data_IF_668115845329
#
_entry.id   IF_668115845329
#
_cell.length_a   1.000
_cell.length_b   1.000
_cell.length_c   1.000
_cell.angle_alpha   90.00
_cell.angle_beta   90.00
_cell.angle_gamma   90.00
#
_symmetry.space_group_name_H-M   'P 1'
#
loop_
_entity.id
_entity.type
_entity.pdbx_description
1 polymer ?
#
# COMPACT_ATOMS: atom_id res chain seq x y z
N UNK A 1 4.59 -36.71 9.44
CA UNK A 1 5.04 -35.78 7.46
C UNK A 1 4.42 -35.61 7.47
N UNK A 2 3.12 -35.97 7.06
CA UNK A 2 1.43 -35.57 6.56
C UNK A 2 1.12 -34.09 6.87
N UNK A 3 1.00 -33.76 8.44
CA UNK A 3 0.85 -32.79 9.04
C UNK A 3 1.44 -31.98 8.75
N UNK A 4 2.79 -31.55 8.85
CA UNK A 4 3.69 -30.36 8.13
C UNK A 4 3.53 -30.24 7.09
N UNK A 5 3.18 -30.72 5.92
CA UNK A 5 2.90 -30.59 4.49
C UNK A 5 1.75 -30.18 4.66
N UNK A 6 0.81 -30.15 5.90
CA UNK A 6 -0.40 -29.27 5.02
C UNK A 6 -0.37 -28.06 5.76
N UNK A 7 0.66 -27.81 6.78
CA UNK A 7 0.70 -26.16 7.45
C UNK A 7 1.47 -26.05 6.27
N UNK A 8 2.41 -26.12 5.61
CA UNK A 8 3.31 -25.78 4.79
C UNK A 8 2.28 -25.13 3.02
N UNK A 9 1.60 -26.02 2.86
CA UNK A 9 0.73 -25.63 1.70
C UNK A 9 -0.42 -24.89 2.42
N UNK A 10 -0.76 -24.52 3.46
CA UNK A 10 -1.68 -23.53 4.14
C UNK A 10 -0.90 -21.99 4.31
N UNK A 11 0.48 -22.34 4.58
CA UNK A 11 1.12 -21.28 4.85
C UNK A 11 1.29 -20.58 3.33
N UNK A 12 1.74 -21.39 2.42
CA UNK A 12 2.04 -21.01 0.97
C UNK A 12 1.08 -20.44 -0.01
N UNK A 13 -0.87 -20.76 0.90
CA UNK A 13 -1.63 -20.32 0.24
C UNK A 13 -1.56 -18.85 0.93
N UNK A 14 -1.75 -18.88 1.95
CA UNK A 14 -1.64 -17.22 2.53
C UNK A 14 -0.55 -16.29 2.16
N UNK A 15 0.69 -17.06 0.98
CA UNK A 15 1.46 -15.85 1.22
C UNK A 15 1.36 -15.60 -0.31
N UNK A 16 0.67 -16.59 -1.45
CA UNK A 16 0.19 -15.90 -2.46
C UNK A 16 -0.72 -15.25 -2.53
N UNK A 17 -1.84 -15.68 -1.51
CA UNK A 17 -3.05 -14.59 -1.34
C UNK A 17 -2.48 -12.95 -1.23
N UNK A 18 -0.97 -13.01 0.20
CA UNK A 18 -0.58 -11.56 0.39
C UNK A 18 -0.01 -11.28 -0.64
N UNK A 19 0.77 -11.64 -1.54
CA UNK A 19 1.40 -11.51 -2.57
C UNK A 19 0.62 -10.64 -3.96
N UNK A 20 -0.51 -11.49 -4.37
CA UNK A 20 -1.49 -11.06 -5.35
C UNK A 20 -2.33 -9.66 -4.60
N UNK A 21 -2.67 -9.73 -3.47
CA UNK A 21 -3.11 -8.66 -3.13
C UNK A 21 -1.90 -7.06 -3.10
N UNK A 22 -0.90 -7.47 -2.12
CA UNK A 22 0.12 -6.47 -2.04
C UNK A 22 0.66 -5.91 -3.31
N UNK A 23 0.33 -6.89 -4.29
CA UNK A 23 0.97 -6.57 -5.99
C UNK A 23 0.22 -4.90 -6.45
N UNK A 24 -1.32 -5.04 -6.70
CA UNK A 24 -2.06 -4.37 -7.04
C UNK A 24 -2.09 -2.78 -5.77
N UNK A 25 -2.10 -3.31 -4.72
CA UNK A 25 -1.85 -2.35 -3.33
C UNK A 25 -0.15 -1.47 -3.51
N UNK A 26 0.04 -2.54 -4.01
CA UNK A 26 1.66 -1.21 -4.10
C UNK A 26 2.14 -0.77 -5.40
N UNK A 27 1.62 -1.42 -6.35
CA UNK A 27 1.29 -0.07 -8.05
C UNK A 27 0.37 0.75 -7.46
N UNK A 28 -0.62 0.78 -6.96
CA UNK A 28 -1.39 1.87 -6.62
C UNK A 28 -0.68 3.11 -5.48
N UNK A 29 0.33 2.53 -4.31
CA UNK A 29 1.25 3.43 -3.45
C UNK A 29 2.25 4.02 -4.21
N UNK A 30 2.90 3.19 -5.17
CA UNK A 30 3.94 3.67 -5.98
C UNK A 30 3.18 5.08 -6.85
N UNK A 31 2.47 4.85 -7.48
CA UNK A 31 1.69 5.88 -8.68
C UNK A 31 1.63 6.99 -7.75
N UNK A 32 0.98 6.92 -6.67
CA UNK A 32 0.01 7.73 -5.39
C UNK A 32 1.24 8.54 -5.01
N UNK A 33 2.44 7.99 -4.91
CA UNK A 33 3.37 8.80 -4.17
C UNK A 33 4.52 9.36 -5.38
N UNK A 34 4.12 9.27 -6.30
CA UNK A 34 4.54 9.45 -7.97
C UNK A 34 4.10 11.08 -8.15
N UNK A 35 2.47 10.66 -8.13
CA UNK A 35 1.83 12.11 -8.37
C UNK A 35 2.10 13.02 -7.28
N UNK A 36 2.36 12.56 -6.21
CA UNK A 36 2.03 13.57 -5.16
C UNK A 36 3.69 14.42 -4.83
N UNK A 37 4.63 13.49 -5.21
CA UNK A 37 5.75 14.67 -5.20
C UNK A 37 6.28 14.69 -6.84
N UNK A 38 5.13 14.77 -7.51
CA UNK A 38 5.48 15.56 -8.90
C UNK A 38 5.57 16.46 -9.16
N UNK A 39 6.61 17.27 -9.69
CA UNK A 39 7.17 19.00 -9.21
C UNK A 39 5.55 19.36 -10.65
N UNK A 40 4.63 19.74 -9.97
CA UNK A 40 3.11 20.02 -10.99
C UNK A 40 3.96 21.95 -11.63
N UNK A 41 3.85 22.26 -12.94
CA UNK A 41 4.24 23.18 -13.42
C UNK A 41 2.66 24.09 -13.92
N UNK A 42 1.71 24.29 -13.06
CA UNK A 42 0.67 24.46 -13.89
C UNK A 42 0.45 26.05 -14.47
N UNK A 43 0.24 26.11 -15.54
CA UNK A 43 0.18 26.96 -16.66
C UNK A 43 -1.12 28.00 -16.17
N UNK A 44 -2.08 27.41 -16.18
CA UNK A 44 -4.00 27.41 -15.90
C UNK A 44 -4.62 26.77 -14.56
N UNK A 45 -5.49 28.20 -14.21
CA UNK A 45 -6.84 27.45 -13.08
C UNK A 45 -7.23 25.90 -13.23
N UNK A 46 -7.55 25.79 -14.66
CA UNK A 46 -8.42 24.67 -15.23
C UNK A 46 -7.43 23.24 -14.72
N UNK A 47 -5.90 23.51 -14.92
CA UNK A 47 -5.13 22.61 -14.64
C UNK A 47 -4.91 22.17 -13.18
N UNK A 48 -4.82 23.40 -12.51
CA UNK A 48 -4.83 23.23 -11.19
C UNK A 48 -6.38 22.60 -10.72
N UNK A 49 -7.26 22.66 -10.78
CA UNK A 49 -8.79 22.02 -11.01
C UNK A 49 -8.72 20.70 -11.20
N UNK A 50 -8.10 20.26 -11.98
CA UNK A 50 -8.07 18.99 -12.85
C UNK A 50 -6.93 18.21 -11.18
N UNK A 51 -6.15 18.80 -11.21
CA UNK A 51 -5.27 18.08 -9.85
C UNK A 51 -5.45 18.10 -8.70
N UNK A 52 -6.44 19.45 -8.28
CA UNK A 52 -7.71 19.18 -6.86
C UNK A 52 -8.54 17.90 -6.91
N UNK A 53 -9.28 17.81 -7.99
CA UNK A 53 -10.57 16.70 -8.57
C UNK A 53 -9.50 15.27 -8.65
N UNK A 54 -8.24 15.34 -9.32
CA UNK A 54 -7.35 13.88 -8.79
C UNK A 54 -7.30 13.33 -7.01
N UNK A 55 -6.44 14.97 -6.46
CA UNK A 55 -6.37 14.30 -5.40
C UNK A 55 -7.51 14.12 -4.42
N UNK A 56 -8.87 14.51 -4.67
CA UNK A 56 -10.29 14.32 -3.99
C UNK A 56 -10.37 12.88 -4.30
N UNK A 57 -10.58 12.56 -5.32
CA UNK A 57 -10.63 11.07 -6.00
C UNK A 57 -9.27 10.08 -4.93
N UNK A 58 -8.66 10.76 -5.36
CA UNK A 58 -7.42 9.70 -4.70
C UNK A 58 -7.73 9.62 -3.11
N UNK A 59 -8.11 10.93 -2.22
CA UNK A 59 -8.51 10.40 -0.87
C UNK A 59 -9.62 9.95 -0.26
N UNK A 60 -11.04 9.81 -1.29
CA UNK A 60 -11.94 9.02 -1.71
C UNK A 60 -11.45 7.49 -1.23
N UNK A 61 -10.50 6.77 -2.28
CA UNK A 61 -9.73 6.10 -2.48
C UNK A 61 -8.51 5.58 -1.05
N UNK A 62 -8.67 6.13 -0.52
CA UNK A 62 -7.87 5.88 0.88
C UNK A 62 -8.05 5.20 1.64
N UNK A 63 -9.64 5.26 2.23
CA UNK A 63 -10.62 4.62 3.19
C UNK A 63 -10.56 3.04 2.77
N UNK A 64 -10.47 2.83 1.50
CA UNK A 64 -10.63 1.34 0.59
C UNK A 64 -9.68 0.61 0.30
N UNK A 65 -8.21 1.57 0.68
CA UNK A 65 -6.63 1.33 0.92
C UNK A 65 -6.71 0.88 1.74
N UNK A 66 -6.79 1.62 3.17
CA UNK A 66 -6.49 1.39 4.76
C UNK A 66 -7.32 -0.57 5.08
N UNK A 67 -8.87 -0.44 4.13
CA UNK A 67 -9.08 -1.78 4.51
C UNK A 67 -8.40 -2.78 3.62
N UNK A 68 -7.72 -2.54 2.57
CA UNK A 68 -7.03 -3.70 1.48
C UNK A 68 -5.31 -3.87 2.77
N UNK A 69 -5.13 -2.85 3.25
CA UNK A 69 -3.65 -3.16 4.08
C UNK A 69 -4.23 -3.77 4.87
N UNK A 70 -5.05 -3.49 5.70
CA UNK A 70 -5.63 -4.23 7.17
C UNK A 70 -5.65 -5.70 6.68
N UNK A 71 -6.47 -6.37 5.67
CA UNK A 71 -6.15 -7.44 4.93
C UNK A 71 -5.07 -8.06 4.50
N UNK A 72 -4.47 -7.85 4.12
CA UNK A 72 -2.69 -8.23 3.91
C UNK A 72 -2.07 -8.30 5.02
N UNK A 73 -2.62 -6.87 5.43
CA UNK A 73 -1.51 -7.47 7.38
C UNK A 73 -2.40 -8.64 8.25
N UNK A 74 -3.33 -8.99 7.86
CA UNK A 74 -4.35 -10.28 8.58
C UNK A 74 -3.55 -11.36 8.04
N UNK A 75 -3.82 -11.72 6.94
CA UNK A 75 -3.25 -12.53 6.18
C UNK A 75 -1.59 -12.75 6.22
N UNK A 76 -0.18 -11.70 6.77
CA UNK A 76 1.01 -12.17 7.19
C UNK A 76 0.53 -12.30 8.64
N UNK A 77 -0.46 -11.93 9.46
CA UNK A 77 -0.08 -11.77 10.49
C UNK A 77 -0.41 -13.63 11.33
N UNK A 78 -1.41 -13.91 10.54
CA UNK A 78 -2.38 -15.46 10.53
C UNK A 78 -0.65 -16.32 10.11
N UNK A 79 -0.22 -16.18 8.76
CA UNK A 79 1.00 -17.03 8.58
C UNK A 79 2.65 -17.06 9.73
N UNK A 80 2.08 -15.93 10.40
CA UNK A 80 3.12 -15.62 11.63
C UNK A 80 2.75 -16.86 12.75
N UNK A 81 1.31 -16.54 13.26
CA UNK A 81 0.81 -17.48 13.95
C UNK A 81 0.93 -18.65 13.58
N UNK A 82 0.48 -19.40 12.91
CA UNK A 82 0.67 -20.43 12.50
C UNK A 82 2.18 -21.16 12.62
N UNK A 83 3.08 -20.23 12.49
CA UNK A 83 4.64 -20.70 12.29
C UNK A 83 4.75 -20.90 13.95
N UNK A 84 4.64 -19.97 14.43
CA UNK A 84 5.04 -19.53 16.11
C UNK A 84 4.29 -20.95 16.50
N UNK A 85 2.91 -21.39 16.24
CA UNK A 85 2.09 -21.87 17.02
C UNK A 85 3.12 -23.33 16.50
N UNK A 86 3.79 -23.89 15.68
CA UNK A 86 4.29 -25.29 14.79
C UNK A 86 5.57 -24.90 15.05
N UNK A 87 5.81 -24.39 15.66
CA UNK A 87 7.69 -24.60 15.57
C UNK A 87 8.39 -23.87 14.39
N UNK A 88 7.45 -23.44 13.39
CA UNK A 88 8.19 -23.16 11.69
C UNK A 88 8.86 -22.31 11.58
N UNK A 89 10.40 -22.47 11.71
CA UNK A 89 10.80 -20.89 11.05
C UNK A 89 10.80 -21.30 9.84
N UNK A 90 9.66 -20.32 9.49
CA UNK A 90 9.44 -19.18 8.32
C UNK A 90 10.55 -18.70 7.81
N UNK A 91 11.21 -18.84 6.98
CA UNK A 91 12.41 -17.75 6.52
C UNK A 91 11.46 -16.85 6.33
N UNK A 92 11.49 -15.27 7.07
CA UNK A 92 10.67 -14.45 7.33
C UNK A 92 10.28 -13.54 5.90
N UNK A 93 10.52 -13.95 4.74
CA UNK A 93 10.73 -13.90 3.39
C UNK A 93 9.69 -14.18 2.06
N UNK A 94 8.74 -13.69 1.47
CA UNK A 94 7.66 -14.19 1.21
C UNK A 94 7.85 -14.34 -0.25
N UNK A 95 8.32 -15.82 -0.64
CA UNK A 95 8.86 -16.52 -2.17
C UNK A 95 8.26 -15.11 -3.34
N UNK A 96 7.20 -15.58 -2.94
CA UNK A 96 6.19 -14.81 -3.70
C UNK A 96 6.02 -12.76 -4.41
N UNK A 97 6.67 -13.14 -3.16
CA UNK A 97 6.55 -11.19 -3.33
C UNK A 97 7.60 -10.72 -2.63
N UNK A 98 8.69 -9.77 -3.22
CA UNK A 98 9.84 -8.87 -2.15
C UNK A 98 9.29 -7.62 -1.46
N UNK A 99 7.92 -7.67 -1.65
CA UNK A 99 7.29 -6.24 -0.84
C UNK A 99 7.50 -7.45 1.28
N UNK A 100 8.17 -6.71 1.72
CA UNK A 100 7.41 -6.60 2.95
C UNK A 100 6.30 -5.94 3.87
N UNK A 101 6.08 -6.20 4.70
CA UNK A 101 4.81 -5.98 5.43
C UNK A 101 5.67 -4.26 5.92
N UNK A 102 6.20 -4.54 5.94
CA UNK A 102 7.13 -2.89 6.61
C UNK A 102 7.19 -2.02 5.46
N UNK A 103 7.84 -2.46 4.38
CA UNK A 103 7.61 -1.67 2.96
C UNK A 103 5.82 -1.30 2.70
N UNK A 104 4.79 -2.27 3.02
CA UNK A 104 3.77 -1.59 2.75
C UNK A 104 3.59 -0.77 3.63
N UNK A 105 3.43 -1.07 4.93
CA UNK A 105 3.17 0.12 5.72
C UNK A 105 4.08 1.72 5.86
N UNK A 106 5.62 1.41 5.73
CA UNK A 106 6.39 2.73 5.42
C UNK A 106 5.98 3.38 3.92
N UNK A 107 5.69 2.79 2.59
CA UNK A 107 4.88 3.55 1.57
C UNK A 107 3.32 3.97 1.89
N UNK A 108 2.51 3.47 3.07
CA UNK A 108 1.48 4.03 3.49
C UNK A 108 1.53 5.48 4.29
N UNK A 109 2.64 4.96 5.10
CA UNK A 109 2.53 6.40 5.87
C UNK A 109 3.20 7.58 5.26
N UNK A 110 4.12 7.04 4.48
CA UNK A 110 4.98 8.16 3.32
C UNK A 110 3.67 8.85 2.38
N UNK A 111 3.00 8.16 2.12
CA UNK A 111 1.83 8.60 0.87
C UNK A 111 0.64 9.03 1.44
N UNK A 112 0.24 8.94 3.05
CA UNK A 112 -0.26 9.85 4.08
C UNK A 112 0.05 11.12 4.48
N UNK A 113 1.48 11.37 4.95
CA UNK A 113 2.33 12.02 4.79
C UNK A 113 1.81 13.59 3.65
N UNK A 114 2.30 12.60 2.50
CA UNK A 114 2.48 14.00 1.50
C UNK A 114 1.19 14.12 0.75
N UNK A 115 0.17 13.53 1.36
CA UNK A 115 -1.09 14.05 1.35
C UNK A 115 -1.46 15.49 1.12
N UNK A 116 -1.78 15.83 2.68
CA UNK A 116 -1.77 17.32 2.77
C UNK A 116 -0.85 18.31 2.65
N UNK A 117 0.68 18.01 2.33
CA UNK A 117 1.54 18.75 1.58
C UNK A 117 1.21 18.95 0.12
N UNK A 118 0.73 18.01 -0.42
CA UNK A 118 0.38 18.33 -1.84
C UNK A 118 -0.75 19.18 -1.83
N UNK A 119 -1.92 18.70 -0.73
CA UNK A 119 -3.37 19.84 -0.91
C UNK A 119 -3.23 21.43 -0.41
N UNK A 120 -1.97 21.79 0.39
CA UNK A 120 -1.06 22.35 0.83
C UNK A 120 -0.83 23.55 -0.43
N UNK A 121 0.29 22.69 -1.07
CA UNK A 121 1.14 23.23 -2.59
C UNK A 121 -0.13 23.67 -3.42
N UNK A 122 -1.42 22.71 -3.45
CA UNK A 122 -2.44 22.91 -5.02
C UNK A 122 -3.44 24.33 -3.96
N UNK A 123 -3.26 24.82 -2.56
CA UNK A 123 -3.97 26.03 -2.46
C UNK A 123 -3.29 27.03 -2.75
N UNK A 124 -2.15 26.81 -2.64
CA UNK A 124 -0.93 28.30 -2.75
C UNK A 124 -0.97 28.81 -4.03
N UNK A 125 -1.22 27.47 -4.74
CA UNK A 125 -0.54 27.64 -6.38
C UNK A 125 -2.02 28.16 -6.77
N UNK A 126 -3.11 27.69 -6.06
CA UNK A 126 -4.64 28.11 -6.34
C UNK A 126 -4.89 29.88 -6.33
N UNK A 127 -4.03 30.13 -4.80
CA UNK A 127 -4.42 31.74 -4.43
C UNK A 127 -3.43 32.84 -5.15
N UNK A 128 -2.57 31.89 -5.79
CA UNK A 128 -1.26 32.94 -6.54
C UNK A 128 -1.60 32.91 -8.33
N UNK A 129 -2.75 32.46 -8.96
CA UNK A 129 -3.41 32.55 -10.41
C UNK A 129 -4.55 33.35 -9.77
#
# INVERSE_FOLDING_TARGET
>A
LERVEKLWETIDQLYLEFAKRAAPFNNWMDGAMEDLQDMFIVHSIEEIQSLITAHDQFKATLPEADKERMAIMGIHSEVLKIAQTYGIKIVSENPYTVLSHQNIVNKWEAVKQLVPMRDQMLQEEVARQ
#
